data_IF_361069171015
#
_entry.id   IF_361069171015
#
_cell.length_a   1.000
_cell.length_b   1.000
_cell.length_c   1.000
_cell.angle_alpha   90.00
_cell.angle_beta   90.00
_cell.angle_gamma   90.00
#
_symmetry.space_group_name_H-M   'P 1'
#
loop_
_entity.id
_entity.type
_entity.pdbx_description
1 polymer ?
#
# COMPACT_ATOMS: atom_id res chain seq x y z
N UNK A 1 13.84 -9.25 -6.92
CA UNK A 1 13.20 -8.33 -5.96
C UNK A 1 12.09 -8.78 -5.64
N UNK A 2 11.38 -9.39 -4.93
CA UNK A 2 10.34 -9.53 -3.78
C UNK A 2 9.76 -8.78 -3.81
N UNK A 3 9.13 -7.64 -4.69
CA UNK A 3 8.34 -6.91 -3.91
C UNK A 3 6.77 -7.41 -3.44
N UNK A 4 7.18 -7.34 -1.86
CA UNK A 4 5.72 -7.78 -0.65
C UNK A 4 4.59 -7.03 -1.33
N UNK A 5 3.84 -7.58 -1.69
CA UNK A 5 2.85 -7.86 -1.97
C UNK A 5 2.08 -7.62 -0.57
N UNK A 6 1.65 -6.20 -0.39
CA UNK A 6 0.68 -5.36 0.86
C UNK A 6 -0.05 -4.98 0.71
N UNK A 7 -1.39 -4.94 2.00
CA UNK A 7 -2.43 -4.02 1.77
C UNK A 7 -1.87 -2.46 2.00
N UNK A 8 -0.75 -2.99 2.34
CA UNK A 8 0.10 -0.83 2.89
C UNK A 8 0.40 0.02 1.38
N UNK A 9 0.78 -1.26 0.53
CA UNK A 9 1.17 -0.87 -0.89
C UNK A 9 -0.06 -0.96 -1.86
N UNK A 10 -1.30 -0.72 -1.85
CA UNK A 10 -2.31 -0.71 -2.42
C UNK A 10 -2.80 -0.91 -3.42
N UNK A 11 -1.95 -2.29 -4.05
CA UNK A 11 -2.00 -3.05 -4.92
C UNK A 11 -2.39 -4.37 -5.05
N UNK A 12 -2.68 -4.82 -3.66
CA UNK A 12 -3.35 -6.11 -3.46
C UNK A 12 -4.55 -6.38 -4.55
N UNK A 13 -5.27 -5.52 -4.61
CA UNK A 13 -6.76 -5.88 -5.54
C UNK A 13 -6.67 -6.65 -7.00
N UNK A 14 -5.03 -6.19 -7.69
CA UNK A 14 -4.79 -6.69 -9.02
C UNK A 14 -4.55 -8.12 -8.70
N UNK A 15 -3.90 -8.75 -7.24
CA UNK A 15 -3.51 -10.16 -7.06
C UNK A 15 -4.52 -10.53 -6.10
N UNK A 16 -5.53 -10.67 -5.57
CA UNK A 16 -6.21 -10.42 -4.55
C UNK A 16 -7.75 -10.81 -5.04
N UNK A 17 -8.33 -11.87 -5.11
CA UNK A 17 -10.54 -11.75 -4.66
C UNK A 17 -10.70 -12.08 -3.64
N UNK A 18 -11.40 -12.20 -2.75
CA UNK A 18 -12.22 -13.10 -1.77
C UNK A 18 -13.22 -13.21 -2.38
N UNK A 19 -13.46 -14.97 -2.02
CA UNK A 19 -15.41 -15.31 -1.96
C UNK A 19 -15.44 -15.85 -0.50
N UNK A 20 -16.86 -14.88 -0.97
CA UNK A 20 -17.80 -15.02 0.29
C UNK A 20 -18.50 -16.64 0.13
N UNK A 21 -19.77 -17.00 1.62
CA UNK A 21 -19.98 -17.86 1.84
C UNK A 21 -21.18 -18.40 0.99
N UNK A 22 -21.61 -17.21 -0.09
CA UNK A 22 -22.83 -17.42 -0.97
C UNK A 22 -22.38 -17.02 -2.37
N UNK A 23 -21.06 -17.35 -2.62
CA UNK A 23 -20.11 -17.45 -3.86
C UNK A 23 -20.04 -16.24 -4.34
N UNK A 24 -20.47 -14.89 -3.50
CA UNK A 24 -20.23 -13.20 -3.98
C UNK A 24 -18.18 -13.13 -3.94
N UNK A 25 -18.36 -12.43 -5.44
CA UNK A 25 -16.36 -12.57 -5.29
C UNK A 25 -16.41 -10.60 -5.15
N UNK A 26 -15.54 -10.15 -4.15
CA UNK A 26 -15.13 -9.15 -4.04
C UNK A 26 -13.34 -8.87 -4.25
N UNK A 27 -12.85 -7.49 -4.65
CA UNK A 27 -11.62 -7.40 -4.72
C UNK A 27 -10.39 -7.62 -3.37
N UNK A 28 -11.22 -7.70 -2.58
CA UNK A 28 -10.24 -8.23 -0.89
C UNK A 28 -11.37 -8.69 0.04
N UNK A 29 -10.58 -9.58 0.87
CA UNK A 29 -11.21 -9.88 2.20
C UNK A 29 -11.71 -9.09 3.20
N UNK A 30 -11.66 -7.97 3.41
CA UNK A 30 -12.62 -7.13 3.97
C UNK A 30 -13.94 -6.52 3.31
N UNK A 31 -14.90 -6.26 4.29
CA UNK A 31 -16.25 -6.00 3.84
C UNK A 31 -16.37 -5.22 3.10
N UNK A 32 -16.67 -4.96 1.81
CA UNK A 32 -17.22 -4.11 0.81
C UNK A 32 -18.46 -4.30 0.59
N UNK A 33 -18.57 -2.57 -0.15
CA UNK A 33 -20.87 -2.31 -0.12
C UNK A 33 -20.48 -3.45 -1.66
N UNK A 34 -22.13 -3.49 -1.13
CA UNK A 34 -22.64 -4.56 -2.50
C UNK A 34 -21.99 -4.12 -3.83
N UNK A 35 -22.19 -3.04 -3.90
CA UNK A 35 -22.03 -2.57 -5.46
C UNK A 35 -20.46 -2.66 -6.30
N UNK A 36 -19.90 -3.09 -5.34
CA UNK A 36 -18.38 -3.44 -5.50
C UNK A 36 -18.24 -5.14 -5.63
N UNK A 37 -19.23 -5.73 -5.83
CA UNK A 37 -19.13 -7.20 -5.95
C UNK A 37 -19.24 -7.36 -7.44
N UNK A 38 -17.98 -7.88 -7.90
CA UNK A 38 -17.47 -8.13 -8.87
C UNK A 38 -18.58 -9.36 -9.94
N UNK A 39 -19.22 -10.10 -9.06
CA UNK A 39 -19.73 -10.92 -9.36
C UNK A 39 -20.34 -12.35 -9.14
N UNK A 40 -20.91 -13.34 -8.86
CA UNK A 40 -20.82 -14.64 -8.65
C UNK A 40 -20.09 -15.88 -9.13
N UNK A 41 -19.18 -16.68 -8.13
CA UNK A 41 -18.38 -17.76 -8.97
C UNK A 41 -18.98 -18.72 -9.39
N UNK A 42 -20.13 -18.91 -9.11
CA UNK A 42 -21.14 -20.11 -9.58
C UNK A 42 -21.71 -20.23 -11.23
N UNK A 43 -21.48 -18.63 -11.54
CA UNK A 43 -22.28 -17.63 -13.01
C UNK A 43 -20.89 -17.82 -13.69
N UNK A 44 -19.87 -18.10 -13.37
CA UNK A 44 -18.69 -17.87 -14.19
C UNK A 44 -17.91 -19.18 -14.47
N UNK A 45 -17.49 -19.47 -15.68
CA UNK A 45 -16.60 -20.81 -15.96
C UNK A 45 -14.91 -20.50 -15.75
N UNK A 46 -14.76 -19.18 -15.73
CA UNK A 46 -13.47 -18.24 -15.54
C UNK A 46 -13.29 -17.70 -14.85
N UNK A 47 -12.86 -17.46 -12.95
CA UNK A 47 -13.03 -16.68 -12.46
C UNK A 47 -12.43 -14.99 -12.94
N UNK A 48 -11.03 -15.57 -13.83
CA UNK A 48 -10.87 -14.37 -14.30
C UNK A 48 -11.46 -13.07 -15.44
N UNK A 49 -12.61 -13.76 -15.72
CA UNK A 49 -13.44 -13.05 -16.60
C UNK A 49 -14.06 -11.80 -15.38
N UNK A 50 -14.40 -12.32 -14.49
CA UNK A 50 -14.83 -11.35 -13.07
C UNK A 50 -14.24 -10.11 -12.91
N UNK A 51 -12.56 -10.15 -13.38
CA UNK A 51 -11.73 -9.42 -13.56
C UNK A 51 -11.97 -7.80 -14.63
N UNK A 52 -12.50 -8.73 -15.73
CA UNK A 52 -12.87 -7.74 -16.61
C UNK A 52 -14.40 -7.54 -16.78
N UNK A 53 -15.11 -7.46 -15.82
CA UNK A 53 -16.57 -6.85 -15.61
C UNK A 53 -15.93 -5.39 -15.34
N UNK A 54 -17.25 -4.62 -15.85
CA UNK A 54 -17.66 -3.08 -15.60
C UNK A 54 -17.08 -2.54 -13.97
N UNK A 55 -17.80 -3.06 -12.86
CA UNK A 55 -17.34 -3.12 -11.43
C UNK A 55 -16.04 -2.66 -11.20
N UNK A 56 -15.09 -3.93 -11.55
CA UNK A 56 -13.71 -3.92 -11.29
C UNK A 56 -12.85 -3.21 -12.27
N UNK A 57 -13.18 -2.71 -13.06
CA UNK A 57 -12.73 -1.93 -14.00
C UNK A 57 -12.69 -0.29 -13.72
N UNK A 58 -14.19 -0.19 -13.44
CA UNK A 58 -14.49 1.03 -12.28
C UNK A 58 -13.47 1.41 -11.12
N UNK A 59 -13.37 0.32 -10.13
CA UNK A 59 -12.43 0.07 -9.03
C UNK A 59 -11.07 0.64 -10.02
N UNK A 60 -10.36 0.11 -10.50
CA UNK A 60 -9.61 0.11 -11.49
C UNK A 60 -9.36 1.37 -11.70
N UNK A 61 -10.26 2.43 -12.16
CA UNK A 61 -10.55 3.71 -12.88
C UNK A 61 -10.11 4.90 -11.77
N UNK A 62 -11.26 4.79 -10.84
CA UNK A 62 -11.67 5.66 -9.52
C UNK A 62 -10.13 5.34 -8.74
N UNK A 63 -9.18 3.99 -8.53
CA UNK A 63 -7.75 4.09 -8.10
C UNK A 63 -6.53 5.12 -8.38
N UNK A 64 -6.32 4.61 -10.01
CA UNK A 64 -6.15 5.63 -10.88
C UNK A 64 -6.28 6.88 -11.02
N UNK A 65 -7.17 7.57 -10.84
CA UNK A 65 -7.74 8.96 -9.92
C UNK A 65 -6.57 9.41 -8.94
N UNK A 66 -6.82 8.45 -7.52
CA UNK A 66 -6.51 8.59 -6.25
C UNK A 66 -5.07 8.54 -6.55
N UNK A 67 -4.06 7.49 -7.51
CA UNK A 67 -2.71 7.08 -7.19
C UNK A 67 -2.07 8.45 -8.04
N UNK A 68 -2.76 8.88 -9.32
CA UNK A 68 -2.31 10.22 -9.92
C UNK A 68 -2.04 11.50 -8.73
N UNK A 69 -3.38 11.43 -8.40
CA UNK A 69 -3.34 13.21 -7.13
C UNK A 69 -2.07 12.86 -6.13
N UNK A 70 -2.40 11.39 -5.98
CA UNK A 70 -1.02 11.28 -4.15
C UNK A 70 0.27 11.65 -5.06
N UNK A 71 0.65 10.87 -6.26
CA UNK A 71 1.88 10.94 -7.05
C UNK A 71 2.64 12.27 -7.10
N UNK A 72 1.39 13.02 -7.50
CA UNK A 72 2.08 14.36 -7.80
C UNK A 72 2.17 15.45 -6.55
N UNK A 73 1.53 15.19 -5.61
CA UNK A 73 1.44 15.91 -4.13
C UNK A 73 2.23 15.32 -2.98
N UNK A 74 2.03 14.25 -3.04
CA UNK A 74 2.52 13.31 -1.75
C UNK A 74 3.68 12.74 -1.50
N UNK A 75 4.63 13.63 -0.83
CA UNK A 75 6.25 12.92 -0.57
C UNK A 75 6.39 11.09 -0.15
N UNK A 76 5.86 11.02 0.33
CA UNK A 76 5.89 9.35 1.05
C UNK A 76 4.81 8.14 0.05
N UNK A 77 4.73 9.25 -1.13
CA UNK A 77 3.59 7.95 -2.31
C UNK A 77 4.06 6.83 -2.03
N UNK A 78 5.82 6.80 -2.74
CA UNK A 78 6.37 5.59 -2.80
C UNK A 78 6.21 4.29 -2.05
N UNK A 79 5.96 5.15 -0.70
CA UNK A 79 5.43 4.31 0.40
C UNK A 79 4.41 3.83 0.47
N UNK A 80 3.46 4.83 0.42
CA UNK A 80 2.55 4.17 0.78
C UNK A 80 1.33 3.74 -0.50
N UNK A 81 1.82 4.42 -1.69
CA UNK A 81 0.76 4.16 -2.60
C UNK A 81 -0.14 4.54 -3.00
N UNK A 82 -1.01 5.34 -2.40
CA UNK A 82 -1.91 5.76 -2.50
C UNK A 82 -3.10 5.28 -1.42
N UNK A 83 -2.87 4.48 -0.56
CA UNK A 83 -3.15 3.44 0.29
C UNK A 83 -4.05 2.29 -0.14
N UNK A 84 -5.30 1.90 0.90
CA UNK A 84 -6.17 1.33 0.90
C UNK A 84 -7.23 1.31 0.36
N UNK A 85 -7.42 0.85 -0.72
CA UNK A 85 -8.87 0.60 -1.70
C UNK A 85 -10.30 0.99 -1.07
N UNK A 86 -10.27 -0.04 0.11
CA UNK A 86 -11.40 -0.64 1.02
C UNK A 86 -11.32 0.55 2.10
N UNK A 87 -10.37 1.15 2.66
CA UNK A 87 -10.70 2.12 3.76
C UNK A 87 -11.08 3.61 3.34
N UNK A 88 -10.52 3.64 1.70
CA UNK A 88 -10.69 4.73 0.81
C UNK A 88 -12.18 5.00 0.38
N UNK A 89 -13.13 3.85 0.02
CA UNK A 89 -14.60 3.19 0.50
C UNK A 89 -15.38 3.65 1.54
N UNK A 90 -14.33 3.35 2.84
CA UNK A 90 -15.43 3.29 3.63
C UNK A 90 -15.37 4.71 4.39
N UNK A 91 -14.53 5.34 3.69
CA UNK A 91 -14.47 6.77 3.81
C UNK A 91 -15.24 7.67 2.90
N UNK A 92 -16.11 6.98 1.99
CA UNK A 92 -16.96 7.28 1.12
C UNK A 92 -16.63 7.89 -0.40
N UNK A 93 -15.22 7.94 -0.41
CA UNK A 93 -15.01 8.16 -2.00
C UNK A 93 -13.54 7.19 -2.36
N UNK A 94 -13.58 6.37 -2.93
CA UNK A 94 -12.44 5.71 -3.64
C UNK A 94 -11.61 6.37 -4.42
N UNK A 95 -11.66 7.78 -4.91
CA UNK A 95 -10.98 8.61 -5.65
C UNK A 95 -10.34 9.31 -4.82
N UNK A 96 -10.39 9.49 -3.58
CA UNK A 96 -9.55 10.29 -2.32
C UNK A 96 -8.96 9.43 -1.18
N UNK A 97 -7.62 10.04 -1.06
CA UNK A 97 -7.00 8.86 0.07
C UNK A 97 -7.45 9.02 1.46
N UNK A 98 -7.90 8.21 1.88
CA UNK A 98 -7.95 7.90 3.36
C UNK A 98 -7.42 9.09 4.49
N UNK A 99 -7.95 10.02 5.00
CA UNK A 99 -7.45 10.62 5.71
C UNK A 99 -6.62 10.40 6.61
N UNK A 100 -7.31 10.01 7.68
CA UNK A 100 -7.08 9.58 8.48
C UNK A 100 -5.31 8.36 8.28
N UNK A 101 -5.50 7.97 7.51
CA UNK A 101 -4.40 6.58 7.03
C UNK A 101 -3.33 7.53 6.82
N UNK A 102 -3.27 8.78 5.85
CA UNK A 102 -2.52 9.79 5.36
C UNK A 102 -1.78 9.86 6.24
N UNK A 103 -2.34 10.66 7.40
CA UNK A 103 -1.96 11.37 8.41
C UNK A 103 -1.10 9.93 9.62
N UNK A 104 -1.22 9.31 9.60
CA UNK A 104 -1.00 8.11 10.14
C UNK A 104 0.62 7.65 9.75
N UNK A 105 0.44 7.13 8.42
CA UNK A 105 1.27 7.05 7.72
C UNK A 105 2.53 8.08 7.74
N UNK A 106 2.27 9.45 7.41
CA UNK A 106 3.03 10.46 7.38
C UNK A 106 4.42 10.71 8.89
N UNK A 107 3.27 10.37 9.97
CA UNK A 107 3.90 10.37 11.11
C UNK A 107 5.12 9.09 11.28
N UNK A 108 4.33 8.25 10.99
CA UNK A 108 5.12 6.42 11.19
C UNK A 108 6.67 6.77 10.58
N UNK A 109 6.23 7.31 9.15
CA UNK A 109 7.74 7.30 7.80
C UNK A 109 8.65 8.13 8.46
N UNK A 110 8.50 9.63 8.94
CA UNK A 110 8.66 10.51 9.50
C UNK A 110 9.50 10.24 10.93
N UNK A 111 8.72 9.70 11.24
CA UNK A 111 9.77 8.75 12.92
C UNK A 111 10.63 7.78 12.35
N UNK A 112 10.32 7.00 11.49
CA UNK A 112 11.17 5.53 11.01
C UNK A 112 12.42 6.36 10.50
N UNK A 113 11.86 6.91 9.73
CA UNK A 113 13.65 8.13 8.81
C UNK A 113 14.36 8.93 9.96
N UNK A 114 13.82 9.62 11.10
CA UNK A 114 14.69 9.86 12.05
C UNK A 114 15.38 9.02 12.48
N UNK A 115 15.00 7.79 12.90
CA UNK A 115 15.13 6.65 13.91
C UNK A 115 16.49 6.02 13.10
N UNK A 116 16.00 5.60 11.81
CA UNK A 116 17.03 5.07 10.88
C UNK A 116 18.51 6.21 10.64
N UNK A 117 17.92 7.60 10.24
CA UNK A 117 19.60 8.44 10.13
C UNK A 117 20.11 8.36 11.94
N UNK A 118 19.58 8.65 12.80
CA UNK A 118 20.20 8.41 14.03
C UNK A 118 21.14 6.96 14.26
N UNK A 119 20.94 5.79 13.88
CA UNK A 119 21.82 4.93 14.08
C UNK A 119 22.90 5.12 12.93
N UNK A 120 22.29 5.28 11.30
CA UNK A 120 23.24 5.62 10.51
C UNK A 120 24.50 6.40 11.19
N UNK A 121 24.14 7.36 11.50
CA UNK A 121 24.90 8.68 12.25
C UNK A 121 25.92 7.94 13.32
N UNK A 122 25.58 7.16 14.13
CA UNK A 122 26.15 6.75 15.39
C UNK A 122 26.62 5.13 14.90
N UNK A 123 26.56 4.60 13.89
CA UNK A 123 27.54 3.69 13.39
C UNK A 123 28.60 4.23 12.54
N UNK A 124 28.47 5.32 12.36
CA UNK A 124 29.57 6.07 11.01
C UNK A 124 30.55 7.01 12.66
N UNK A 125 30.52 7.52 13.35
CA UNK A 125 30.90 8.27 14.32
C UNK A 125 31.52 6.93 14.85
N UNK A 126 30.95 5.75 14.94
CA UNK A 126 31.92 4.13 16.22
C UNK A 126 32.95 3.69 15.01
N UNK A 127 32.47 3.67 13.63
CA UNK A 127 33.33 3.36 12.83
C UNK A 127 34.67 4.20 12.91
N UNK A 128 34.38 5.60 12.39
CA UNK A 128 35.63 7.05 12.45
C UNK A 128 36.18 6.77 14.15
N UNK A 129 35.88 6.48 15.26
CA UNK A 129 36.40 6.41 16.34
C UNK A 129 37.82 5.23 15.87
N UNK A 130 37.18 3.97 15.84
CA UNK A 130 38.10 2.84 15.91
C UNK A 130 39.06 2.84 14.64
N UNK A 131 38.97 3.24 13.63
CA UNK A 131 39.80 3.51 12.91
C UNK A 131 40.78 5.00 12.83
N UNK A 132 40.52 5.40 14.28
CA UNK A 132 41.35 6.58 14.73
C UNK A 132 42.42 5.93 15.80
N UNK A 133 41.68 5.08 16.50
CA UNK A 133 42.53 3.97 16.82
C UNK A 133 43.36 3.34 16.28
N UNK A 134 42.69 2.59 15.13
CA UNK A 134 43.47 1.54 14.62
C UNK A 134 45.15 2.15 14.28
N UNK A 135 44.64 3.55 13.36
CA UNK A 135 45.73 3.67 12.87
C UNK A 135 47.05 4.92 14.07
N UNK A 136 46.37 4.69 15.09
CA UNK A 136 47.20 5.34 16.52
C UNK A 136 48.24 4.03 16.96
N UNK A 137 47.59 2.58 16.89
CA UNK A 137 48.26 1.66 17.34
C UNK A 137 48.89 0.74 16.05
N UNK A 138 48.94 1.00 15.09
CA UNK A 138 49.53 0.95 13.84
C UNK A 138 50.97 1.49 13.36
N UNK A 139 51.65 2.32 14.20
CA UNK A 139 52.93 2.69 14.05
C UNK A 139 53.45 2.51 15.18
#
# INVERSE_FOLDING_TARGET
THHMRSCTKGNCMYHMASIYHDGKVYPCGRSYPEEYCLGNISEVKDIRNLFKEKVYQQIVNKRYIRENECRRQCNIFSYCNAGCNNDCILSGDITKPNMFQCISHQIILKHIHKRVKEVIETKRTINNYMMRIIKRYSR
#
